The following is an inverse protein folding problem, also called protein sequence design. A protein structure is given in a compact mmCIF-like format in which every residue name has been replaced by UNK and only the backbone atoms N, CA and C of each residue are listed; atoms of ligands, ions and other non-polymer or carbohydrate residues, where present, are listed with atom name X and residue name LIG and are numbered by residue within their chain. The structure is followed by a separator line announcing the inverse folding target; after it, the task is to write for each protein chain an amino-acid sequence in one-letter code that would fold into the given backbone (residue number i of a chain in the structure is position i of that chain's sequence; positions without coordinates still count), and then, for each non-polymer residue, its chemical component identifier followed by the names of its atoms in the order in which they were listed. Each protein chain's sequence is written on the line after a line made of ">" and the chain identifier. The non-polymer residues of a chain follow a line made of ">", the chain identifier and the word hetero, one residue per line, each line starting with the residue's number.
data_IF_951410745840
#
_entry.id   IF_951410745840
#
_cell.length_a   1.000
_cell.length_b   1.000
_cell.length_c   1.000
_cell.angle_alpha   90.00
_cell.angle_beta   90.00
_cell.angle_gamma   90.00
#
_symmetry.space_group_name_H-M   'P 1'
#
loop_
_entity.id
_entity.type
_entity.pdbx_description
1 polymer ?
#
# COMPACT_ATOMS: atom_id res chain seq x y z
N UNK A 1 6.75 11.94 20.27
CA UNK A 1 6.93 10.55 20.37
C UNK A 1 7.74 10.61 19.11
N UNK A 2 9.07 9.71 19.54
CA UNK A 2 9.73 9.20 18.05
C UNK A 2 9.43 7.77 17.79
N UNK A 3 8.32 8.02 16.92
CA UNK A 3 8.10 6.48 16.21
C UNK A 3 9.36 5.84 15.60
N UNK A 4 9.57 6.98 14.72
CA UNK A 4 11.13 6.14 13.73
C UNK A 4 11.72 5.86 14.44
N UNK A 5 12.17 6.18 15.59
CA UNK A 5 13.41 5.46 16.26
C UNK A 5 13.40 4.26 16.93
N UNK A 6 11.58 3.11 16.74
CA UNK A 6 11.13 2.11 16.66
C UNK A 6 11.39 0.91 15.67
N UNK A 7 11.36 2.11 14.89
CA UNK A 7 11.33 1.14 13.08
C UNK A 7 12.71 0.26 12.85
N UNK A 8 12.15 -0.48 12.36
CA UNK A 8 13.48 -1.45 11.02
C UNK A 8 13.93 -0.48 10.30
N UNK A 9 15.38 -0.44 9.71
CA UNK A 9 15.52 0.06 8.39
C UNK A 9 14.66 -0.16 7.14
N UNK A 10 13.92 -1.43 7.22
CA UNK A 10 13.82 -2.12 5.82
C UNK A 10 11.80 -1.04 6.09
N UNK A 11 12.11 -1.50 7.27
CA UNK A 11 10.31 -0.34 7.57
C UNK A 11 10.33 0.98 6.88
N UNK A 12 11.20 1.56 7.53
CA UNK A 12 11.88 3.31 7.10
C UNK A 12 11.51 3.09 6.11
N UNK A 13 12.80 1.98 5.31
CA UNK A 13 12.81 2.25 3.62
C UNK A 13 11.66 2.36 3.18
N UNK A 14 10.71 1.25 3.35
CA UNK A 14 9.06 1.05 2.86
C UNK A 14 8.58 2.25 2.84
N UNK A 15 8.43 3.15 4.10
CA UNK A 15 7.50 4.04 4.53
C UNK A 15 8.18 5.25 3.70
N UNK A 16 9.57 5.15 3.24
CA UNK A 16 9.71 6.54 2.78
C UNK A 16 9.33 6.24 1.03
N UNK A 17 9.75 4.79 0.36
CA UNK A 17 9.37 4.74 -1.11
C UNK A 17 7.95 4.98 -1.04
N UNK A 18 7.14 4.63 -0.20
CA UNK A 18 5.48 4.38 -0.28
C UNK A 18 5.07 6.18 -0.57
N UNK A 19 6.01 7.05 0.64
CA UNK A 19 5.66 8.28 0.51
C UNK A 19 6.23 8.81 -0.53
N UNK A 20 7.12 9.04 -1.01
CA UNK A 20 7.32 9.39 -2.49
C UNK A 20 6.75 9.27 -3.52
N UNK A 21 6.01 7.92 -3.68
CA UNK A 21 4.77 7.66 -4.81
C UNK A 21 3.85 8.34 -4.35
N UNK A 22 3.37 8.41 -3.44
CA UNK A 22 2.27 9.12 -2.92
C UNK A 22 2.17 10.61 -3.19
N UNK A 23 3.45 11.28 -3.20
CA UNK A 23 3.50 12.38 -3.62
C UNK A 23 3.50 12.73 -4.74
N UNK A 24 4.48 12.11 -5.50
CA UNK A 24 4.86 12.27 -6.74
C UNK A 24 3.29 11.57 -8.09
N UNK A 25 2.91 10.66 -7.39
CA UNK A 25 1.82 9.96 -7.97
C UNK A 25 0.48 10.10 -8.25
N UNK A 26 0.22 10.26 -6.96
CA UNK A 26 -1.08 9.93 -6.22
C UNK A 26 -1.74 11.08 -5.90
N UNK A 27 -0.81 11.77 -5.71
CA UNK A 27 -1.19 13.55 -4.73
C UNK A 27 -1.61 14.63 -6.06
N UNK A 28 -1.42 14.09 -7.22
CA UNK A 28 -1.68 15.15 -8.41
C UNK A 28 -2.82 14.77 -9.06
N UNK A 29 -3.24 13.98 -8.62
CA UNK A 29 -4.86 13.35 -9.62
C UNK A 29 -6.02 13.30 -8.58
N UNK A 30 -5.47 12.99 -7.07
CA UNK A 30 -6.58 13.02 -5.79
C UNK A 30 -7.81 13.96 -6.18
N UNK A 31 -7.32 15.05 -6.25
CA UNK A 31 -8.55 16.33 -6.39
C UNK A 31 -9.52 16.36 -7.53
N UNK A 32 -9.41 15.80 -8.88
CA UNK A 32 -10.31 15.34 -10.00
C UNK A 32 -10.84 14.44 -9.75
N UNK A 33 -9.92 13.28 -9.03
CA UNK A 33 -10.63 11.80 -9.37
C UNK A 33 -11.44 11.62 -8.02
N UNK A 34 -11.46 12.48 -7.05
CA UNK A 34 -12.67 12.61 -6.24
C UNK A 34 -13.85 13.59 -5.96
N UNK A 35 -13.53 14.73 -7.31
CA UNK A 35 -14.67 15.73 -7.54
C UNK A 35 -15.57 15.30 -8.46
N UNK A 36 -14.55 14.05 -9.47
CA UNK A 36 -15.50 13.15 -10.56
C UNK A 36 -16.22 11.95 -10.39
N UNK A 37 -15.46 11.59 -9.17
CA UNK A 37 -16.05 10.57 -8.53
C UNK A 37 -15.41 9.24 -9.32
N UNK A 38 -14.06 9.14 -10.08
CA UNK A 38 -13.45 8.49 -10.57
C UNK A 38 -12.15 7.30 -10.40
N UNK A 39 -12.50 6.43 -10.46
CA UNK A 39 -11.18 5.80 -9.67
C UNK A 39 -10.14 5.18 -11.36
N UNK A 40 -9.12 5.96 -11.01
CA UNK A 40 -7.69 5.15 -12.14
C UNK A 40 -7.68 3.86 -11.60
N UNK A 41 -7.73 3.29 -13.05
CA UNK A 41 -7.17 1.29 -13.33
C UNK A 41 -6.07 1.28 -13.17
N UNK A 42 -5.06 2.22 -13.73
CA UNK A 42 -4.07 1.89 -13.16
C UNK A 42 -3.38 1.65 -11.93
N UNK A 43 -3.61 1.77 -11.01
CA UNK A 43 -3.48 2.14 -9.56
C UNK A 43 -2.71 1.00 -9.12
N UNK A 44 -3.82 -0.06 -9.37
CA UNK A 44 -3.69 -1.32 -9.12
C UNK A 44 -2.40 -1.84 -9.78
N UNK A 45 -2.09 -2.02 -11.11
CA UNK A 45 -1.12 -2.26 -11.52
C UNK A 45 0.39 -1.40 -10.94
N UNK A 46 0.43 0.04 -10.87
CA UNK A 46 1.04 0.46 -10.62
C UNK A 46 1.42 0.09 -8.88
N UNK A 47 0.67 -0.05 -8.42
CA UNK A 47 0.88 -1.09 -6.83
C UNK A 47 1.59 -2.03 -6.44
N UNK A 48 1.20 -3.01 -7.78
CA UNK A 48 1.40 -4.04 -8.00
C UNK A 48 2.80 -4.62 -8.33
N UNK A 49 3.61 -3.34 -9.02
CA UNK A 49 4.44 -3.62 -9.83
C UNK A 49 5.70 -3.20 -8.36
N UNK A 50 5.72 -1.99 -7.90
CA UNK A 50 5.42 -1.68 -6.51
C UNK A 50 5.84 -2.79 -5.38
N UNK A 51 5.42 -3.60 -5.38
CA UNK A 51 5.37 -4.93 -4.37
C UNK A 51 4.21 -4.46 -3.45
N UNK A 52 3.46 -3.41 -3.14
CA UNK A 52 2.35 -2.87 -2.15
C UNK A 52 1.71 -3.67 -2.07
N UNK A 53 1.00 -4.32 -2.77
CA UNK A 53 0.09 -5.30 -2.93
C UNK A 53 0.39 -7.27 -2.44
N UNK A 54 -0.20 -7.70 -1.30
CA UNK A 54 -0.39 -8.63 -0.91
C UNK A 54 1.31 -8.52 0.27
N UNK A 55 1.97 -7.55 0.71
CA UNK A 55 3.00 -6.95 1.14
C UNK A 55 3.28 -7.83 2.35
N UNK A 56 2.50 -7.99 3.19
CA UNK A 56 3.15 -8.89 4.37
C UNK A 56 3.13 -10.63 4.34
N UNK A 57 2.52 -10.98 2.95
CA UNK A 57 2.46 -12.43 2.66
C UNK A 57 3.98 -12.72 1.72
N UNK A 58 4.35 -14.15 2.10
CA UNK A 58 5.52 -14.65 1.74
C UNK A 58 5.00 -15.34 0.18
N UNK A 59 6.09 -15.89 -0.48
CA UNK A 59 5.84 -16.34 -2.03
C UNK A 59 5.27 -15.85 -2.81
N UNK A 60 4.76 -16.49 -4.17
CA UNK A 60 3.84 -15.70 -5.05
C UNK A 60 4.40 -14.39 -5.30
N UNK A 61 5.39 -13.77 -5.38
CA UNK A 61 5.87 -12.77 -5.89
C UNK A 61 5.52 -11.62 -4.81
N UNK A 62 5.05 -12.08 -3.89
CA UNK A 62 4.43 -11.09 -2.75
C UNK A 62 6.27 -10.46 -1.96
N UNK A 63 5.97 -9.08 -1.52
CA UNK A 63 7.26 -8.67 -0.93
C UNK A 63 7.87 -9.46 0.65
N UNK A 64 6.70 -9.94 1.31
CA UNK A 64 7.04 -10.71 2.64
C UNK A 64 7.49 -9.67 3.44
N UNK A 65 7.38 -8.42 3.60
CA UNK A 65 6.99 -7.49 4.55
C UNK A 65 6.46 -7.92 6.11
N UNK A 66 7.38 -7.25 7.36
CA UNK A 66 6.55 -6.96 8.26
C UNK A 66 5.14 -6.57 8.47
N UNK A 67 4.47 -7.20 9.28
CA UNK A 67 2.77 -6.23 9.53
C UNK A 67 3.14 -4.56 9.63
N UNK A 68 3.60 -4.46 10.31
CA UNK A 68 4.14 -3.01 10.85
C UNK A 68 4.57 -2.53 9.42
N UNK A 69 5.27 -2.71 8.69
CA UNK A 69 5.54 -2.37 7.62
C UNK A 69 4.52 -2.37 6.55
N UNK A 70 3.03 -2.98 6.38
CA UNK A 70 2.25 -3.20 6.11
C UNK A 70 1.24 -1.81 6.56
N UNK A 71 1.56 -1.67 7.88
CA UNK A 71 0.54 -0.70 8.32
C UNK A 71 1.24 0.91 7.95
N UNK A 72 2.66 0.30 8.34
CA UNK A 72 3.34 2.28 7.22
C UNK A 72 3.06 2.51 6.06
N UNK A 73 2.93 1.54 5.22
CA UNK A 73 2.55 1.60 3.80
C UNK A 73 1.27 1.99 3.83
N UNK A 74 0.41 1.52 4.76
CA UNK A 74 -1.19 1.87 4.58
C UNK A 74 -1.23 3.13 5.03
N UNK A 75 -0.65 3.62 6.18
CA UNK A 75 -0.61 5.18 6.69
C UNK A 75 -0.15 5.97 5.75
N UNK A 76 1.20 5.74 4.90
CA UNK A 76 1.49 6.90 4.11
C UNK A 76 0.39 7.00 2.72
N UNK A 77 -0.50 5.94 2.17
CA UNK A 77 -1.31 5.74 1.13
C UNK A 77 -2.80 6.62 1.60
N UNK A 78 -3.26 6.17 3.08
CA UNK A 78 -4.29 6.82 3.46
C UNK A 78 -3.91 8.20 3.78
N UNK A 79 -2.64 9.17 4.24
CA UNK A 79 -2.20 10.68 4.07
C UNK A 79 -3.01 10.99 2.84
N UNK A 80 -3.02 10.13 1.76
CA UNK A 80 -3.49 11.35 0.35
C UNK A 80 -5.19 10.73 0.62
N UNK A 81 -5.42 9.66 0.58
CA UNK A 81 -6.84 9.14 -0.22
C UNK A 81 -7.15 7.81 0.75
N UNK A 82 -8.46 7.97 1.36
CA UNK A 82 -9.09 6.58 1.85
C UNK A 82 -9.48 5.60 1.10
N UNK A 83 -9.60 6.24 -0.02
CA UNK A 83 -10.24 4.95 -1.16
C UNK A 83 -8.98 4.21 -1.88
N UNK A 84 -7.95 4.79 -1.82
CA UNK A 84 -6.53 4.52 -2.61
C UNK A 84 -6.13 3.31 -1.33
N UNK A 85 -6.33 4.26 -0.08
CA UNK A 85 -6.16 2.52 1.01
C UNK A 85 -7.03 1.94 1.42
N UNK A 86 -8.44 1.88 0.41
CA UNK A 86 -9.41 1.11 0.95
C UNK A 86 -8.71 -0.32 -0.63
N UNK A 87 -8.78 0.16 -1.62
CA UNK A 87 -8.10 -0.36 -2.32
C UNK A 87 -7.20 -1.38 -2.23
N UNK A 88 -5.62 -0.74 -1.42
CA UNK A 88 -4.95 -1.57 -1.12
C UNK A 88 -5.01 -2.73 -0.41
N UNK A 89 -6.12 -2.53 1.11
CA UNK A 89 -6.61 -3.22 1.69
C UNK A 89 -7.49 -4.45 1.34
N UNK A 90 -8.48 -4.06 1.07
CA UNK A 90 -9.30 -4.80 -0.32
C UNK A 90 -8.75 -6.10 -0.41
N UNK A 91 -7.71 -5.41 -1.73
CA UNK A 91 -6.54 -6.55 -2.60
C UNK A 91 -5.30 -7.39 -2.05
N UNK A 92 -4.85 -7.01 -0.61
CA UNK A 92 -3.90 -7.32 0.29
C UNK A 92 -4.45 -8.18 1.32
N UNK A 93 -5.68 -7.55 2.17
CA UNK A 93 -6.36 -8.33 3.22
C UNK A 93 -7.14 -9.50 2.80
N UNK A 94 -8.01 -9.10 1.84
CA UNK A 94 -9.32 -9.69 1.81
C UNK A 94 -9.75 -10.36 0.55
N UNK A 95 -8.54 -10.62 -0.28
CA UNK A 95 -8.48 -10.90 -1.73
C UNK A 95 -7.19 -11.72 -1.76
N UNK A 96 -6.00 -11.24 -1.27
CA UNK A 96 -5.28 -12.35 -1.52
C UNK A 96 -4.87 -13.30 -0.14
N UNK A 97 -5.27 -12.04 0.96
CA UNK A 97 -4.72 -12.85 2.41
C UNK A 97 -5.74 -14.20 2.49
N UNK A 98 -6.94 -14.38 2.21
CA UNK A 98 -7.55 -15.26 2.05
C UNK A 98 -7.31 -16.71 1.18
N UNK A 99 -7.15 -16.12 -0.18
CA UNK A 99 -6.73 -17.23 -1.20
C UNK A 99 -5.30 -17.31 -0.47
N UNK A 100 -4.28 -17.30 0.08
CA UNK A 100 -3.03 -17.02 0.94
C UNK A 100 -3.37 -18.33 2.08
N UNK A 101 -4.12 -18.10 2.39
CA UNK A 101 -4.34 -18.69 3.76
C UNK A 101 -5.04 -20.02 4.13
N UNK A 102 -5.76 -20.34 3.57
CA UNK A 102 -7.13 -20.91 2.85
C UNK A 102 -7.35 -21.69 1.55
N UNK A 103 -6.51 -21.26 0.31
CA UNK A 103 -6.24 -21.64 -0.90
C UNK A 103 -5.32 -22.83 -0.94
N UNK A 104 -5.72 -24.11 -1.60
CA UNK A 104 -5.42 -25.24 -2.23
C UNK A 104 -4.38 -24.63 -3.01
#
# INVERSE_FOLDING_TARGET
>A
LDLRSQLTEDERTLMEQTHEYCQDKLLPRVIEAYREEKFDPTLVPELGRMGLLGAPYHGYGCAGTSFVGYGLLAREVEAIDSGYRSTVSVQTSLVIGPIHNFGE
#
